data_IF_358631620695
#
_entry.id   IF_358631620695
#
_cell.length_a   1.000
_cell.length_b   1.000
_cell.length_c   1.000
_cell.angle_alpha   90.00
_cell.angle_beta   90.00
_cell.angle_gamma   90.00
#
_symmetry.space_group_name_H-M   'P 1'
#
loop_
_entity.id
_entity.type
_entity.pdbx_description
1 polymer ?
#
# COMPACT_ATOMS: atom_id res chain seq x y z
N UNK A 1 12.16 -1.00 -7.03
CA UNK A 1 12.61 -2.50 -6.70
C UNK A 1 12.91 -3.22 -7.75
N UNK A 2 12.80 -3.66 -8.70
CA UNK A 2 12.88 -4.84 -9.87
C UNK A 2 14.42 -3.73 -10.80
N UNK A 3 14.09 -2.40 -10.82
CA UNK A 3 15.06 -1.64 -11.42
C UNK A 3 16.17 -1.74 -10.41
N UNK A 4 16.19 -1.25 -9.27
CA UNK A 4 17.23 -1.68 -8.40
C UNK A 4 17.82 -2.88 -8.17
N UNK A 5 17.02 -3.60 -8.30
CA UNK A 5 17.53 -5.23 -8.29
C UNK A 5 18.61 -5.44 -10.04
N UNK A 6 17.87 -5.31 -11.09
CA UNK A 6 18.64 -5.56 -12.15
C UNK A 6 19.95 -4.43 -12.20
N UNK A 7 19.88 -3.17 -11.62
CA UNK A 7 21.34 -2.28 -11.64
C UNK A 7 22.51 -2.75 -10.71
N UNK A 8 21.70 -3.57 -9.81
CA UNK A 8 22.69 -4.59 -9.15
C UNK A 8 23.20 -5.74 -9.53
N UNK A 9 22.51 -5.77 -10.48
CA UNK A 9 22.87 -7.45 -10.91
C UNK A 9 21.93 -8.99 -10.36
N UNK A 10 21.17 -8.51 -9.62
CA UNK A 10 20.79 -9.22 -8.84
C UNK A 10 19.78 -10.20 -9.30
N UNK A 11 19.43 -9.80 -10.68
CA UNK A 11 18.22 -10.60 -11.37
C UNK A 11 19.43 -11.00 -12.99
N UNK A 12 18.54 -12.25 -12.94
CA UNK A 12 19.21 -12.46 -14.49
C UNK A 12 17.77 -13.65 -15.17
N UNK A 13 18.06 -13.87 -16.54
CA UNK A 13 16.99 -14.75 -17.10
C UNK A 13 16.26 -15.58 -16.26
N UNK A 14 17.14 -16.71 -15.80
CA UNK A 14 16.62 -17.45 -14.90
C UNK A 14 16.39 -17.24 -13.58
N UNK A 15 16.34 -16.15 -13.25
CA UNK A 15 15.76 -15.79 -11.36
C UNK A 15 14.41 -15.90 -11.30
N UNK A 16 13.79 -16.57 -10.43
CA UNK A 16 12.13 -16.40 -9.83
C UNK A 16 12.23 -15.34 -9.17
N UNK A 17 11.09 -14.37 -9.30
CA UNK A 17 11.55 -13.59 -8.32
C UNK A 17 9.75 -13.94 -6.89
N UNK A 18 10.30 -13.65 -5.97
CA UNK A 18 9.10 -14.38 -5.40
C UNK A 18 8.76 -13.21 -4.23
N UNK A 19 7.46 -12.81 -4.00
CA UNK A 19 6.64 -11.42 -3.14
C UNK A 19 5.48 -12.30 -2.62
N UNK A 20 5.89 -11.95 -0.96
CA UNK A 20 4.83 -12.21 -0.11
C UNK A 20 4.25 -10.98 -0.33
N UNK A 21 2.25 -10.91 -0.76
CA UNK A 21 2.19 -9.55 -0.98
C UNK A 21 0.36 -9.98 -0.79
N UNK A 22 -0.53 -9.34 -0.18
CA UNK A 22 -1.43 -9.23 -0.34
C UNK A 22 -2.09 -8.37 -1.55
N UNK A 23 -1.56 -7.20 -2.14
CA UNK A 23 -2.31 -6.58 -2.74
C UNK A 23 -1.39 -6.05 -4.01
N UNK A 24 -1.55 -4.84 -4.22
CA UNK A 24 -1.37 -3.81 -5.20
C UNK A 24 0.40 -4.14 -5.81
N UNK A 25 1.32 -4.60 -4.61
CA UNK A 25 2.44 -4.68 -5.21
C UNK A 25 2.60 -5.92 -5.95
N UNK A 26 1.83 -7.10 -5.50
CA UNK A 26 1.77 -8.27 -6.26
C UNK A 26 1.43 -7.75 -7.35
N UNK A 27 0.43 -7.25 -7.83
CA UNK A 27 0.01 -6.55 -9.28
C UNK A 27 0.99 -5.91 -9.86
N UNK A 28 1.76 -4.76 -9.54
CA UNK A 28 2.37 -4.24 -10.25
C UNK A 28 4.08 -5.42 -10.11
N UNK A 29 4.36 -6.05 -9.87
CA UNK A 29 5.35 -6.99 -9.39
C UNK A 29 4.85 -8.04 -10.70
N UNK A 30 3.86 -8.62 -10.94
CA UNK A 30 3.21 -9.39 -11.69
C UNK A 30 3.70 -8.79 -13.40
N UNK A 31 3.01 -7.19 -13.38
CA UNK A 31 2.43 -6.46 -14.37
C UNK A 31 4.40 -6.54 -15.21
N UNK A 32 5.30 -5.80 -14.11
CA UNK A 32 6.67 -5.82 -14.78
C UNK A 32 7.71 -6.75 -14.82
N UNK A 33 7.35 -8.06 -14.56
CA UNK A 33 7.58 -9.57 -14.73
C UNK A 33 7.29 -9.96 -15.76
N UNK A 34 5.97 -9.67 -16.67
CA UNK A 34 4.84 -9.65 -17.50
C UNK A 34 5.92 -9.39 -18.60
N UNK A 35 6.22 -7.87 -18.46
CA UNK A 35 6.66 -6.98 -19.62
C UNK A 35 8.32 -6.96 -19.95
N UNK A 36 9.02 -8.24 -18.59
CA UNK A 36 10.30 -8.08 -18.74
C UNK A 36 10.56 -9.54 -18.63
N UNK A 37 10.01 -10.41 -18.85
CA UNK A 37 10.21 -11.87 -19.18
C UNK A 37 10.49 -12.74 -17.77
N UNK A 38 10.40 -12.04 -16.79
CA UNK A 38 10.75 -12.62 -15.73
C UNK A 38 9.65 -13.69 -15.06
N UNK A 39 10.13 -14.71 -14.62
CA UNK A 39 9.23 -15.86 -13.58
C UNK A 39 8.87 -15.49 -12.24
N UNK A 40 7.74 -15.07 -11.92
CA UNK A 40 7.07 -14.55 -10.80
C UNK A 40 6.13 -15.49 -10.02
N UNK A 41 6.36 -15.72 -8.57
CA UNK A 41 5.68 -16.42 -8.04
C UNK A 41 4.75 -15.55 -6.89
N UNK A 42 3.80 -15.43 -6.52
CA UNK A 42 3.00 -14.44 -5.69
C UNK A 42 2.35 -15.14 -4.58
N UNK A 43 2.88 -15.06 -3.14
CA UNK A 43 2.65 -15.64 -1.90
C UNK A 43 1.21 -14.98 -1.10
N UNK A 44 0.21 -15.02 -1.36
CA UNK A 44 -1.02 -14.11 -0.41
C UNK A 44 -1.68 -15.24 0.06
N UNK A 45 -2.10 -14.22 1.16
CA UNK A 45 -3.27 -15.32 2.14
C UNK A 45 -4.16 -15.58 1.02
N UNK A 46 -5.47 -16.39 1.65
CA UNK A 46 -6.80 -17.42 0.63
C UNK A 46 -7.76 -16.17 1.10
N UNK A 47 -7.65 -15.17 1.40
CA UNK A 47 -9.15 -14.17 1.89
C UNK A 47 -8.69 -13.04 1.28
N UNK A 48 -7.85 -12.80 0.75
CA UNK A 48 -7.36 -11.69 -0.68
C UNK A 48 -8.82 -11.89 -1.90
N UNK A 49 -9.30 -10.64 -2.47
CA UNK A 49 -10.04 -10.45 -3.11
C UNK A 49 -10.21 -11.58 -4.33
N UNK A 50 -10.92 -12.17 -4.72
CA UNK A 50 -10.89 -12.59 -6.35
C UNK A 50 -10.61 -11.77 -7.37
N UNK A 51 -10.60 -11.00 -7.80
CA UNK A 51 -10.04 -10.10 -8.63
C UNK A 51 -9.13 -9.59 -8.70
N UNK A 52 -8.03 -9.42 -7.05
CA UNK A 52 -6.54 -9.39 -7.44
C UNK A 52 -5.70 -10.64 -7.75
N UNK A 53 -6.17 -11.83 -7.42
CA UNK A 53 -5.86 -12.81 -7.58
C UNK A 53 -5.83 -13.08 -9.18
N UNK A 54 -7.09 -12.90 -9.72
CA UNK A 54 -7.32 -12.80 -11.32
C UNK A 54 -6.04 -12.24 -12.40
N UNK A 55 -6.18 -10.76 -11.37
CA UNK A 55 -5.36 -9.89 -12.49
C UNK A 55 -4.07 -10.67 -12.08
N UNK A 56 -3.46 -10.69 -11.09
CA UNK A 56 -2.17 -11.48 -11.16
C UNK A 56 -1.90 -12.77 -12.08
N UNK A 57 -2.63 -13.61 -12.11
CA UNK A 57 -2.63 -14.29 -13.15
C UNK A 57 -2.86 -14.55 -14.68
N UNK A 58 -3.68 -13.25 -14.94
CA UNK A 58 -3.71 -12.23 -16.00
C UNK A 58 -2.56 -12.02 -16.67
N UNK A 59 -1.86 -11.96 -15.80
CA UNK A 59 -0.13 -10.99 -15.96
C UNK A 59 0.65 -12.62 -15.72
N UNK A 60 -0.07 -13.73 -15.64
CA UNK A 60 1.19 -15.01 -15.93
C UNK A 60 1.84 -14.73 -14.37
N UNK A 61 1.78 -14.72 -13.65
CA UNK A 61 1.85 -14.94 -12.19
C UNK A 61 2.00 -16.31 -11.36
N UNK A 62 2.28 -16.97 -11.16
CA UNK A 62 2.24 -18.40 -9.89
C UNK A 62 1.66 -17.64 -8.96
N UNK A 63 0.30 -18.16 -8.53
CA UNK A 63 -0.38 -17.98 -7.19
C UNK A 63 0.10 -19.10 -6.18
N UNK A 64 0.71 -18.74 -4.83
CA UNK A 64 0.61 -19.83 -3.84
C UNK A 64 -0.25 -19.33 -2.90
N UNK A 65 -0.98 -19.79 -2.47
CA UNK A 65 -1.80 -19.48 -1.36
C UNK A 65 -1.73 -19.93 -0.17
N UNK A 66 -1.90 -18.95 1.12
CA UNK A 66 -1.52 -19.28 2.11
C UNK A 66 -2.52 -19.28 3.57
N UNK A 67 -2.78 -19.89 4.23
CA UNK A 67 -3.87 -19.70 5.28
C UNK A 67 -4.32 -18.84 5.92
N UNK A 68 -5.56 -18.05 5.56
CA UNK A 68 -6.30 -16.78 6.14
C UNK A 68 -5.79 -16.57 7.30
N UNK A 69 -5.43 -17.37 7.78
CA UNK A 69 -5.60 -17.07 9.91
C UNK A 69 -4.15 -16.66 10.02
N UNK A 70 -3.47 -17.07 9.57
CA UNK A 70 -1.98 -16.58 9.84
C UNK A 70 -1.27 -15.74 9.23
N UNK A 71 -2.24 -14.96 7.90
CA UNK A 71 -1.79 -13.38 7.82
C UNK A 71 -1.04 -13.07 6.49
N UNK A 72 -0.46 -11.90 6.84
CA UNK A 72 0.87 -11.69 6.26
C UNK A 72 2.06 -12.79 6.45
N UNK A 73 2.19 -12.61 8.07
CA UNK A 73 3.22 -13.81 8.68
C UNK A 73 3.54 -14.68 7.67
N UNK A 74 2.39 -15.55 7.68
CA UNK A 74 2.32 -16.71 7.09
C UNK A 74 2.54 -16.74 5.49
N UNK A 75 2.45 -15.62 4.54
CA UNK A 75 2.65 -15.46 3.03
C UNK A 75 4.10 -15.39 3.07
N UNK A 76 4.75 -14.66 3.89
CA UNK A 76 6.56 -14.22 3.98
C UNK A 76 7.05 -15.76 4.88
N UNK A 77 6.77 -16.28 5.45
CA UNK A 77 7.61 -17.71 5.35
C UNK A 77 7.10 -18.52 4.72
N UNK A 78 6.15 -18.56 3.84
CA UNK A 78 5.95 -19.29 2.45
C UNK A 78 7.10 -19.06 1.46
N UNK A 79 7.27 -17.84 1.51
CA UNK A 79 8.17 -17.48 0.04
C UNK A 79 9.30 -17.24 0.41
N UNK A 80 9.35 -17.49 1.84
CA UNK A 80 11.26 -17.70 2.57
C UNK A 80 11.48 -19.15 2.61
N UNK A 81 10.22 -20.55 2.37
CA UNK A 81 10.60 -21.81 2.36
C UNK A 81 10.79 -21.90 0.75
N UNK A 82 10.12 -20.90 -0.32
CA UNK A 82 9.97 -21.48 -1.48
C UNK A 82 11.76 -20.78 -2.55
N UNK A 83 11.89 -19.46 -1.49
CA UNK A 83 13.03 -19.12 -2.12
C UNK A 83 14.45 -19.93 -1.47
N UNK A 84 14.49 -20.96 -1.24
CA UNK A 84 14.85 -21.89 -0.27
C UNK A 84 15.05 -22.85 -1.53
N UNK A 85 13.97 -23.54 -2.01
CA UNK A 85 13.82 -24.75 -2.71
C UNK A 85 14.18 -24.32 -4.01
N UNK A 86 14.51 -23.26 -4.62
CA UNK A 86 14.80 -23.10 -5.91
C UNK A 86 16.24 -22.87 -5.75
N UNK A 87 16.64 -22.90 -7.23
CA UNK A 87 18.29 -22.54 -7.36
C UNK A 87 18.87 -20.94 -7.48
N UNK A 88 18.13 -19.99 -7.93
CA UNK A 88 17.68 -18.83 -8.02
C UNK A 88 16.74 -18.15 -8.02
N UNK A 89 16.41 -17.55 -6.64
CA UNK A 89 15.12 -16.70 -6.23
C UNK A 89 15.54 -15.40 -6.19
N UNK A 90 14.75 -14.60 -6.03
CA UNK A 90 15.16 -13.08 -5.69
C UNK A 90 13.31 -12.89 -4.95
N UNK A 91 13.56 -12.27 -3.60
CA UNK A 91 12.48 -11.77 -3.08
C UNK A 91 12.41 -10.48 -3.02
N UNK A 92 12.08 -9.36 -3.44
CA UNK A 92 11.74 -7.79 -3.75
C UNK A 92 12.10 -7.24 -1.96
N UNK A 93 11.14 -7.89 -1.40
CA UNK A 93 11.15 -7.77 0.19
C UNK A 93 10.16 -6.20 0.17
N UNK A 94 9.14 -6.27 0.14
CA UNK A 94 8.33 -4.68 0.00
C UNK A 94 8.59 -3.88 1.53
N UNK A 95 8.51 -4.64 2.52
CA UNK A 95 8.85 -4.23 4.03
C UNK A 95 10.19 -3.80 4.62
N UNK A 96 11.07 -4.01 3.45
CA UNK A 96 12.49 -4.03 3.87
C UNK A 96 13.17 -3.38 2.75
N UNK A 97 12.94 -3.23 1.61
CA UNK A 97 14.04 -2.85 0.75
C UNK A 97 13.38 -0.97 0.50
N UNK A 98 14.91 -0.38 0.97
CA UNK A 98 14.79 0.81 0.85
C UNK A 98 14.49 1.46 -0.54
N UNK A 99 13.95 0.79 -2.18
CA UNK A 99 13.79 1.44 -3.18
C UNK A 99 12.16 1.89 -3.22
N UNK A 100 11.61 0.68 -2.55
CA UNK A 100 9.97 1.56 -2.59
C UNK A 100 10.06 2.98 -1.74
N UNK A 101 10.42 3.39 -0.70
CA UNK A 101 9.55 4.70 -0.20
C UNK A 101 11.24 5.56 -1.09
N UNK A 102 12.10 4.78 -1.81
CA UNK A 102 13.27 5.65 -2.26
C UNK A 102 12.03 6.19 -3.91
N UNK A 103 11.41 5.52 -4.53
CA UNK A 103 10.42 5.51 -5.57
C UNK A 103 9.61 6.69 -5.50
N UNK A 104 8.75 6.42 -4.20
CA UNK A 104 8.12 7.75 -3.69
C UNK A 104 8.47 8.69 -3.64
N UNK A 105 9.70 8.90 -3.04
CA UNK A 105 10.05 10.62 -3.09
C UNK A 105 10.89 10.95 -3.99
N UNK A 106 11.40 10.63 -5.45
CA UNK A 106 11.82 10.58 -6.35
C UNK A 106 10.36 10.87 -7.67
N UNK A 107 9.32 10.49 -7.12
CA UNK A 107 7.94 10.76 -8.10
C UNK A 107 7.13 11.14 -7.76
N UNK A 108 5.95 10.45 -6.55
CA UNK A 108 4.45 10.12 -6.17
C UNK A 108 4.59 12.25 -5.72
N UNK A 109 6.00 12.09 -4.65
CA UNK A 109 6.05 13.55 -3.93
C UNK A 109 6.05 14.40 -4.78
N UNK A 110 7.11 14.35 -5.74
CA UNK A 110 7.28 15.55 -6.53
C UNK A 110 5.78 16.05 -7.72
N UNK A 111 5.36 14.81 -8.25
CA UNK A 111 4.13 14.84 -8.50
C UNK A 111 3.23 15.48 -8.04
N UNK A 112 2.55 15.23 -6.88
CA UNK A 112 1.58 16.08 -5.86
C UNK A 112 2.05 17.09 -5.26
N UNK A 113 3.39 17.94 -5.20
CA UNK A 113 3.82 18.99 -5.09
C UNK A 113 2.98 19.97 -7.09
N UNK A 114 3.42 19.26 -7.48
CA UNK A 114 3.47 19.98 -8.91
C UNK A 114 1.62 20.36 -9.19
N UNK A 115 1.03 18.54 -9.20
CA UNK A 115 -0.09 19.36 -9.16
C UNK A 115 -1.21 19.80 -8.36
N UNK A 116 -0.44 19.97 -7.31
CA UNK A 116 -1.27 21.31 -6.36
C UNK A 116 -0.98 22.70 -6.39
N UNK A 117 0.13 22.68 -7.43
CA UNK A 117 0.66 24.00 -7.48
C UNK A 117 1.80 24.64 -5.99
N UNK A 118 2.69 23.31 -5.58
CA UNK A 118 3.14 23.50 -4.57
C UNK A 118 2.31 24.28 -3.57
N UNK A 119 1.05 23.71 -3.22
CA UNK A 119 0.13 24.05 -2.53
C UNK A 119 -0.62 22.65 -1.57
N UNK A 120 0.58 22.09 -0.67
CA UNK A 120 0.18 21.62 0.05
C UNK A 120 0.33 21.68 1.60
N UNK A 121 -0.50 21.71 2.30
CA UNK A 121 -0.56 22.04 3.77
C UNK A 121 -0.38 20.55 4.81
N UNK A 122 -1.58 19.71 4.11
CA UNK A 122 -1.31 18.52 4.97
C UNK A 122 -1.50 17.04 4.01
N UNK A 123 -0.86 15.86 4.32
CA UNK A 123 -0.66 14.71 3.34
C UNK A 123 -1.38 13.60 4.07
N UNK A 124 -2.35 12.89 3.51
CA UNK A 124 -2.69 11.91 4.16
C UNK A 124 -2.40 10.58 3.27
N UNK A 125 -1.99 9.24 3.79
CA UNK A 125 -2.18 8.17 3.55
C UNK A 125 -2.07 7.27 3.92
N UNK A 126 -2.80 5.89 3.77
CA UNK A 126 -2.76 4.74 4.68
C UNK A 126 -1.58 3.96 4.90
N UNK A 127 -1.02 3.37 5.77
CA UNK A 127 -0.14 2.50 6.15
C UNK A 127 0.12 0.99 5.86
N UNK A 128 0.55 0.41 4.28
CA UNK A 128 1.00 -0.55 4.53
C UNK A 128 2.25 -0.95 4.98
N UNK A 129 3.19 -1.00 3.82
CA UNK A 129 4.50 -0.79 4.38
C UNK A 129 5.03 0.35 4.41
N UNK A 130 4.55 1.19 4.17
CA UNK A 130 4.91 2.51 4.56
C UNK A 130 5.78 3.60 3.72
N UNK A 131 5.89 2.94 2.80
CA UNK A 131 6.75 3.25 1.29
C UNK A 131 6.54 4.59 0.54
N UNK A 132 4.98 4.78 0.93
CA UNK A 132 4.24 5.55 0.07
C UNK A 132 4.63 7.49 1.19
N UNK A 133 4.29 6.77 2.44
CA UNK A 133 4.09 8.47 3.48
C UNK A 133 5.58 8.58 3.57
N UNK A 134 6.46 7.76 3.90
CA UNK A 134 7.67 7.77 4.14
C UNK A 134 8.03 8.76 3.13
N UNK A 135 8.19 8.10 1.79
CA UNK A 135 8.95 8.91 0.63
C UNK A 135 8.16 10.04 0.32
N UNK A 136 7.11 9.90 0.24
CA UNK A 136 6.51 11.68 -0.18
C UNK A 136 6.47 12.39 1.31
N UNK A 137 5.97 12.00 2.54
CA UNK A 137 6.35 12.87 3.81
C UNK A 137 7.84 13.32 3.62
N UNK A 138 8.99 12.95 3.20
CA UNK A 138 10.26 13.05 3.11
C UNK A 138 10.55 14.16 2.32
N UNK A 139 10.00 13.73 1.05
CA UNK A 139 9.93 14.85 0.45
C UNK A 139 9.20 16.36 0.36
N UNK A 140 7.79 16.33 0.65
CA UNK A 140 6.97 16.97 1.40
C UNK A 140 7.91 17.94 2.29
N UNK A 141 8.28 17.71 3.03
CA UNK A 141 9.11 18.17 4.44
C UNK A 141 10.37 18.85 4.14
N UNK A 142 11.25 18.39 3.23
CA UNK A 142 12.09 18.90 2.49
C UNK A 142 11.94 19.97 1.46
N UNK A 143 10.85 20.03 0.88
CA UNK A 143 10.23 20.90 0.50
C UNK A 143 9.40 22.44 1.17
N UNK A 144 8.69 21.97 2.49
CA UNK A 144 8.26 22.74 3.09
C UNK A 144 8.30 21.98 4.58
N UNK A 145 8.61 22.46 5.46
CA UNK A 145 9.02 21.77 6.68
C UNK A 145 7.57 22.20 7.75
N UNK A 146 6.74 22.69 7.02
CA UNK A 146 5.34 23.00 8.23
C UNK A 146 4.28 22.13 7.67
N UNK A 147 4.42 21.27 6.45
CA UNK A 147 3.86 20.24 5.75
C UNK A 147 3.40 19.70 6.58
N UNK A 148 2.19 18.95 7.18
CA UNK A 148 1.74 18.09 8.28
C UNK A 148 1.73 16.42 7.59
N UNK A 149 1.87 15.59 7.98
CA UNK A 149 1.97 14.20 7.35
C UNK A 149 0.90 13.15 8.18
N UNK A 150 -0.16 12.92 7.72
CA UNK A 150 -0.91 12.03 8.78
C UNK A 150 -1.00 10.69 7.83
N UNK A 151 -1.17 9.81 9.31
CA UNK A 151 -0.79 8.17 8.71
C UNK A 151 -2.36 7.65 9.24
N UNK A 152 -2.89 6.88 8.40
CA UNK A 152 -3.91 6.47 8.65
C UNK A 152 -3.82 4.96 8.78
N UNK A 153 -4.31 4.34 9.63
CA UNK A 153 -4.45 2.55 9.96
C UNK A 153 -5.29 2.35 10.41
N UNK A 154 -5.98 0.85 10.32
CA UNK A 154 -6.93 0.53 10.55
C UNK A 154 -7.44 0.38 12.58
N UNK A 155 -8.79 0.57 12.73
CA UNK A 155 -8.94 0.81 14.53
C UNK A 155 -8.72 -0.22 14.88
N UNK A 156 -9.21 -1.26 14.26
CA UNK A 156 -9.35 -2.73 14.70
C UNK A 156 -7.80 -3.32 15.10
N UNK A 157 -6.88 -2.36 14.20
CA UNK A 157 -5.26 -3.17 14.40
C UNK A 157 -4.27 -1.71 14.62
N UNK A 158 -4.40 -1.11 15.54
CA UNK A 158 -3.43 0.20 15.54
C UNK A 158 -2.37 -0.30 16.32
N UNK A 159 -1.29 -0.12 15.08
CA UNK A 159 -0.32 -1.27 15.48
C UNK A 159 0.70 0.06 15.99
N UNK A 160 0.33 1.01 15.11
CA UNK A 160 1.47 2.19 15.17
C UNK A 160 0.91 3.34 15.76
N UNK A 161 -0.19 3.49 16.53
CA UNK A 161 -0.51 4.55 17.87
C UNK A 161 -0.45 3.80 18.90
N UNK A 162 -0.70 2.42 18.93
CA UNK A 162 -1.26 1.29 20.22
C UNK A 162 -0.29 0.35 20.45
N UNK A 163 0.50 0.03 19.54
CA UNK A 163 1.38 -1.43 18.88
C UNK A 163 0.46 -2.50 19.45
N UNK A 164 -0.58 -2.68 18.78
CA UNK A 164 -1.50 -3.82 19.10
C UNK A 164 -2.06 -3.81 17.53
N UNK A 165 -2.42 -5.17 17.05
CA UNK A 165 -2.20 -5.96 15.90
C UNK A 165 -3.63 -6.73 15.83
N UNK A 166 -4.80 -6.97 15.19
CA UNK A 166 -5.53 -7.14 15.14
C UNK A 166 -6.45 -7.36 13.45
N UNK A 167 -7.29 -8.31 13.77
CA UNK A 167 -7.78 -8.63 12.33
C UNK A 167 -8.50 -7.20 11.53
N UNK A 168 -8.68 -6.77 10.63
CA UNK A 168 -9.79 -6.08 9.86
C UNK A 168 -9.46 -6.04 8.57
N UNK A 169 -10.60 -5.22 8.18
CA UNK A 169 -11.00 -5.64 6.69
C UNK A 169 -10.86 -4.29 5.41
N UNK A 170 -9.65 -3.50 6.33
CA UNK A 170 -9.07 -2.63 5.15
C UNK A 170 -8.03 -2.70 4.44
N UNK A 171 -8.34 -3.63 3.24
CA UNK A 171 -7.44 -4.20 2.86
C UNK A 171 -6.51 -3.34 2.25
N UNK A 172 -4.68 -3.60 2.00
CA UNK A 172 -3.92 -3.10 1.75
C UNK A 172 -2.88 -2.19 2.35
N UNK A 173 -3.87 -1.97 3.86
CA UNK A 173 -3.03 -1.06 5.06
C UNK A 173 -3.05 -2.28 6.07
N UNK A 174 -2.04 -1.86 6.86
CA UNK A 174 -2.49 -2.28 8.50
C UNK A 174 -1.77 -4.05 8.35
N UNK A 175 -0.88 -4.06 8.26
CA UNK A 175 0.52 -5.38 8.18
C UNK A 175 0.53 -6.05 9.29
N UNK A 176 0.12 -5.55 10.54
CA UNK A 176 0.02 -6.54 11.53
C UNK A 176 1.58 -6.14 12.31
N UNK A 177 2.18 -5.40 11.88
CA UNK A 177 3.72 -4.87 11.85
C UNK A 177 4.14 -3.53 11.90
N UNK A 178 5.16 -3.04 12.44
CA UNK A 178 5.77 -1.95 11.88
C UNK A 178 7.04 -1.82 10.88
N UNK A 179 6.50 -1.83 9.51
CA UNK A 179 7.93 -2.11 8.81
C UNK A 179 9.32 -1.22 8.58
N UNK A 180 10.08 -2.17 7.89
CA UNK A 180 11.51 -1.81 8.57
C UNK A 180 12.01 -0.30 7.60
N UNK A 181 11.03 -0.10 5.93
CA UNK A 181 11.01 0.96 5.52
C UNK A 181 9.99 1.81 5.68
N UNK A 182 9.08 1.67 7.47
CA UNK A 182 8.41 3.09 7.60
C UNK A 182 9.17 3.95 8.38
N UNK A 183 9.57 5.31 7.85
CA UNK A 183 10.21 6.04 9.15
C UNK A 183 8.89 6.81 10.12
N UNK A 184 9.46 6.44 11.20
CA UNK A 184 8.21 6.61 12.44
C UNK A 184 8.31 8.14 12.61
N UNK A 185 9.47 8.74 11.89
CA UNK A 185 9.58 10.02 12.69
C UNK A 185 8.81 11.26 11.59
N UNK A 186 8.63 10.68 10.17
CA UNK A 186 8.08 11.05 8.74
C UNK A 186 6.41 11.78 9.09
N UNK A 187 5.50 11.30 9.86
CA UNK A 187 4.34 11.56 10.10
C UNK A 187 3.93 12.38 11.20
N UNK A 188 2.85 13.17 11.48
CA UNK A 188 2.79 14.25 12.87
C UNK A 188 1.66 13.79 13.23
N UNK A 189 0.99 12.92 12.78
CA UNK A 189 -0.55 12.28 13.51
C UNK A 189 -0.90 11.12 12.69
N UNK A 190 -1.60 10.07 13.42
CA UNK A 190 -2.20 8.86 13.16
C UNK A 190 -3.75 8.98 13.04
N UNK A 191 -4.45 8.86 12.44
CA UNK A 191 -5.82 8.58 12.30
C UNK A 191 -6.19 7.19 12.54
N UNK A 192 -6.70 6.52 13.20
CA UNK A 192 -7.10 5.08 12.86
C UNK A 192 -8.59 5.13 12.45
N UNK A 193 -9.15 4.50 11.56
CA UNK A 193 -10.27 4.03 11.03
C UNK A 193 -10.55 3.21 11.26
N UNK A 194 -12.49 2.74 11.74
CA UNK A 194 -12.96 2.35 11.07
C UNK A 194 -13.29 1.61 10.17
N UNK A 195 -13.87 -0.11 9.97
CA UNK A 195 -14.06 -0.54 8.53
C UNK A 195 -15.03 -0.22 7.70
N UNK A 196 -16.10 0.37 8.64
CA UNK A 196 -17.68 0.79 7.86
C UNK A 196 -17.34 1.91 7.64
N UNK A 197 -16.58 2.88 8.10
CA UNK A 197 -16.07 4.20 7.82
C UNK A 197 -15.61 4.15 6.37
N UNK A 198 -14.18 3.67 6.20
CA UNK A 198 -13.93 3.23 5.04
C UNK A 198 -14.33 2.86 3.78
N UNK A 199 -15.44 2.00 3.99
CA UNK A 199 -17.01 1.46 3.32
C UNK A 199 -17.59 2.60 2.62
N UNK A 200 -17.85 2.90 3.70
CA UNK A 200 -18.91 4.47 3.53
C UNK A 200 -18.21 5.67 2.65
N UNK A 201 -17.01 5.76 3.15
CA UNK A 201 -16.20 7.08 2.38
C UNK A 201 -15.81 6.38 1.16
N UNK A 202 -15.67 5.13 0.76
CA UNK A 202 -15.00 4.98 -0.72
C UNK A 202 -16.53 4.51 -1.41
N UNK A 203 -17.36 4.09 -1.21
CA UNK A 203 -19.12 4.14 -1.56
C UNK A 203 -19.33 5.71 -2.42
N UNK A 204 -18.93 6.17 -1.34
CA UNK A 204 -19.69 8.17 -1.30
C UNK A 204 -18.64 8.76 -2.08
N UNK A 205 -17.19 8.20 -2.71
CA UNK A 205 -16.56 8.91 -3.68
C UNK A 205 -17.11 8.31 -4.91
N UNK A 206 -17.39 7.20 -4.85
CA UNK A 206 -17.98 6.75 -6.13
C UNK A 206 -19.31 7.40 -6.51
N UNK A 207 -20.42 7.57 -5.26
CA UNK A 207 -21.48 8.28 -6.02
C UNK A 207 -21.66 9.55 -6.36
N UNK A 208 -20.31 10.15 -5.39
CA UNK A 208 -21.03 11.90 -5.63
C UNK A 208 -19.43 12.12 -6.87
N UNK A 209 -18.47 11.85 -7.21
CA UNK A 209 -17.85 12.06 -7.66
C UNK A 209 -17.16 11.16 -9.26
N UNK A 210 -17.81 10.42 -9.26
CA UNK A 210 -18.09 9.05 -10.15
C UNK A 210 -17.08 8.33 -10.23
N UNK A 211 -15.70 8.68 -9.70
CA UNK A 211 -14.37 7.55 -9.44
C UNK A 211 -14.98 6.55 -8.11
N UNK A 212 -14.48 5.40 -9.07
CA UNK A 212 -14.17 4.02 -7.89
C UNK A 212 -12.92 4.08 -7.40
N UNK A 213 -13.22 4.13 -5.89
CA UNK A 213 -11.86 3.79 -5.40
C UNK A 213 -11.63 2.51 -4.49
N UNK A 214 -10.27 2.17 -4.08
CA UNK A 214 -10.44 0.80 -2.81
C UNK A 214 -10.83 1.11 -1.47
N UNK A 215 -10.81 0.12 -0.80
CA UNK A 215 -11.08 0.02 0.55
C UNK A 215 -10.35 1.32 1.74
N UNK A 216 -8.49 0.89 1.08
CA UNK A 216 -7.97 1.93 1.84
C UNK A 216 -8.01 3.40 0.88
N UNK A 217 -8.28 3.63 0.14
CA UNK A 217 -8.66 4.67 -0.28
C UNK A 217 -9.63 5.23 0.36
N UNK A 218 -10.51 5.08 0.90
CA UNK A 218 -11.65 4.89 1.35
C UNK A 218 -11.21 5.72 3.21
N UNK A 219 -10.72 4.81 3.27
CA UNK A 219 -9.80 5.07 4.73
C UNK A 219 -8.71 6.68 4.70
N UNK A 220 -7.96 6.71 3.66
CA UNK A 220 -7.83 7.83 3.15
C UNK A 220 -8.83 9.25 3.11
N UNK A 221 -9.63 8.91 2.55
CA UNK A 221 -10.83 9.62 2.01
C UNK A 221 -11.41 10.01 3.39
N UNK A 222 -12.10 9.47 4.50
CA UNK A 222 -12.32 9.06 5.49
C UNK A 222 -11.66 10.11 6.24
N UNK A 223 -10.46 10.15 6.65
CA UNK A 223 -9.16 10.72 7.39
C UNK A 223 -9.06 12.22 7.15
N UNK A 224 -9.38 12.40 5.75
CA UNK A 224 -9.07 13.61 5.04
C UNK A 224 -10.01 14.54 5.38
N UNK A 225 -11.46 14.14 5.35
CA UNK A 225 -12.40 14.53 5.99
C UNK A 225 -12.49 14.90 7.07
N UNK A 226 -12.20 13.97 8.01
CA UNK A 226 -12.54 14.65 9.51
C UNK A 226 -11.47 15.77 9.78
N UNK A 227 -10.06 15.65 8.94
CA UNK A 227 -8.88 16.87 9.09
C UNK A 227 -9.66 18.08 8.35
N UNK A 228 -10.55 17.96 7.46
CA UNK A 228 -11.09 19.13 7.11
C UNK A 228 -12.19 19.93 8.17
N UNK A 229 -12.89 18.90 8.74
CA UNK A 229 -13.74 19.92 9.60
C UNK A 229 -13.18 20.65 10.80
N UNK A 230 -11.68 20.26 11.07
CA UNK A 230 -11.32 20.74 12.35
C UNK A 230 -11.09 22.08 11.88
N UNK A 231 -11.48 23.41 12.63
CA UNK A 231 -11.12 24.60 12.88
C UNK A 231 -10.20 25.47 12.26
N UNK A 232 -9.18 24.61 12.98
CA UNK A 232 -7.79 25.15 12.31
C UNK A 232 -7.23 25.16 10.97
N UNK A 233 -7.84 23.87 10.42
CA UNK A 233 -7.68 23.41 9.09
C UNK A 233 -8.37 24.22 8.18
N UNK A 234 -9.10 25.47 8.29
CA UNK A 234 -10.17 25.87 7.42
C UNK A 234 -9.11 26.63 6.42
N UNK A 235 -9.47 26.54 5.39
CA UNK A 235 -8.70 26.85 4.07
C UNK A 235 -7.62 26.51 3.63
N UNK A 236 -6.88 25.60 4.04
CA UNK A 236 -5.85 24.34 3.86
C UNK A 236 -6.40 23.40 2.82
N UNK A 237 -4.83 23.23 2.42
CA UNK A 237 -5.19 22.15 0.75
C UNK A 237 -4.85 20.77 1.62
N UNK A 238 -5.44 20.04 1.86
CA UNK A 238 -5.33 18.26 2.16
C UNK A 238 -5.26 17.70 1.03
N UNK A 239 -4.01 16.82 1.04
CA UNK A 239 -3.94 16.20 -0.08
C UNK A 239 -4.31 14.45 0.31
N UNK A 240 -5.38 13.71 0.19
CA UNK A 240 -5.25 11.82 0.11
C UNK A 240 -4.99 11.30 -0.99
N UNK A 241 -4.02 10.56 -0.53
CA UNK A 241 -3.48 9.21 -1.63
C UNK A 241 -4.35 8.08 -1.46
N UNK A 242 -4.70 7.99 -2.76
CA UNK A 242 -5.91 7.11 -3.09
C UNK A 242 -5.12 5.72 -4.15
N UNK A 243 -4.61 4.73 -3.34
CA UNK A 243 -3.68 3.81 -4.11
C UNK A 243 -3.99 3.21 -5.11
N UNK A 244 -5.56 3.08 -5.46
CA UNK A 244 -6.15 1.91 -6.31
C UNK A 244 -7.45 2.21 -6.63
N UNK A 245 -7.76 1.40 -7.51
CA UNK A 245 -9.47 1.91 -8.02
C UNK A 245 -10.56 0.68 -7.49
N UNK A 246 -11.76 0.78 -7.54
CA UNK A 246 -12.88 0.19 -6.76
C UNK A 246 -12.68 -1.15 -7.57
N UNK A 247 -12.76 -1.66 -9.04
CA UNK A 247 -12.65 -2.48 -9.98
C UNK A 247 -11.91 -3.64 -8.79
N UNK A 248 -10.75 -3.71 -8.12
CA UNK A 248 -10.44 -4.76 -7.61
C UNK A 248 -10.98 -5.36 -6.49
N UNK A 249 -12.10 -4.44 -5.99
CA UNK A 249 -13.26 -4.89 -5.08
C UNK A 249 -14.62 -5.20 -4.51
N UNK A 250 -14.88 -5.20 -6.28
CA UNK A 250 -16.38 -5.68 -6.55
C UNK A 250 -17.01 -6.74 -5.71
N UNK A 251 -16.21 -7.45 -5.50
CA UNK A 251 -17.02 -8.77 -4.85
C UNK A 251 -16.75 -8.48 -3.26
N UNK A 252 -16.51 -7.89 -2.89
CA UNK A 252 -16.20 -7.60 -1.43
C UNK A 252 -16.83 -6.96 -0.63
N UNK A 253 -17.05 -6.72 0.83
CA UNK A 253 -18.30 -5.42 1.51
C UNK A 253 -17.78 -4.18 1.05
N UNK A 254 -17.09 -3.66 0.34
CA UNK A 254 -17.04 -2.37 -0.57
C UNK A 254 -18.24 -2.41 -1.59
N UNK A 255 -18.68 -3.25 -2.17
CA UNK A 255 -19.60 -2.94 -2.78
C UNK A 255 -20.86 -4.07 -3.27
N UNK A 256 -20.64 -5.16 -2.36
CA UNK A 256 -21.50 -6.15 -2.37
C UNK A 256 -22.22 -5.88 -1.29
N UNK A 257 -23.20 -6.03 -1.55
CA UNK A 257 -24.33 -6.25 -0.59
C UNK A 257 -23.77 -7.48 1.05
#
# INVERSE_FOLDING_TARGET
MIDDAESRGLLDPDTVIIEPTSGNTGIGLASVAAARGYRIIIVMPETMSVERRQLMRAYGAELVLTEGAKGMKGAIAKAEELAKELPKAFIPGQFVNPANPAVHKATTGPEILTDTDGKVDIFVAGVGTGGTITGVGAYLKEQNPVVRVVAVEPAASPVLSKGTAGAHKIQGIGAGFVPEVLDTAVYDEIIPVENEAAFAAGRRVGRSEGVLVGISSGAAVWAAIELAKRPENKSKTIVALLPDTGDRYLSTPLFAD
#
